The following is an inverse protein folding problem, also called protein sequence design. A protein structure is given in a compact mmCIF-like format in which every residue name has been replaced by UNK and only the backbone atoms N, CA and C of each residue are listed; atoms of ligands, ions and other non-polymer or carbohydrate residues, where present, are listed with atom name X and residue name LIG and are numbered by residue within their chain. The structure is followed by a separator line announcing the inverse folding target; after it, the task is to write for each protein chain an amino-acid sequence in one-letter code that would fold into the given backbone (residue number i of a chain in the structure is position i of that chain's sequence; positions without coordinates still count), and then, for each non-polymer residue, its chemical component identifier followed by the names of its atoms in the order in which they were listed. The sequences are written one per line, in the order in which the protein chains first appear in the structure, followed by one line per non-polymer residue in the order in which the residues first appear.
data_IF_945346684934
#
_entry.id   IF_945346684934
#
_cell.length_a   1.000
_cell.length_b   1.000
_cell.length_c   1.000
_cell.angle_alpha   90.00
_cell.angle_beta   90.00
_cell.angle_gamma   90.00
#
_symmetry.space_group_name_H-M   'P 1'
#
loop_
_entity.id
_entity.type
_entity.pdbx_description
1 polymer ?
#
# COMPACT_ATOMS: atom_id res chain seq x y z
N UNK A 1 12.88 23.47 8.87
CA UNK A 1 12.30 24.27 7.31
C UNK A 1 10.56 24.16 7.67
N UNK A 2 10.22 25.12 7.65
CA UNK A 2 8.82 25.72 7.70
C UNK A 2 7.77 25.87 6.27
N UNK A 3 6.95 25.24 6.40
CA UNK A 3 6.09 25.50 5.15
C UNK A 3 5.20 26.50 5.65
N UNK A 4 5.12 27.88 4.71
CA UNK A 4 3.84 28.46 4.71
C UNK A 4 3.00 28.33 3.89
N UNK A 5 1.85 28.11 4.63
CA UNK A 5 0.69 27.66 3.60
C UNK A 5 0.10 29.28 3.70
N UNK A 6 -0.08 30.32 2.82
CA UNK A 6 -0.64 31.59 2.85
C UNK A 6 -2.20 31.29 3.18
N UNK A 7 -2.94 30.25 3.27
CA UNK A 7 -4.54 30.56 3.57
C UNK A 7 -4.67 30.49 4.77
N UNK A 8 -3.94 30.03 5.94
CA UNK A 8 -4.31 29.63 7.27
C UNK A 8 -3.37 30.34 7.72
N UNK A 9 -3.61 31.57 9.21
CA UNK A 9 -2.86 32.10 9.73
C UNK A 9 -2.11 31.13 10.70
N UNK A 10 -2.04 29.64 10.73
CA UNK A 10 -1.77 29.08 11.71
C UNK A 10 -0.58 28.39 11.55
N UNK A 11 0.43 28.34 12.44
CA UNK A 11 1.97 27.29 12.56
C UNK A 11 1.06 26.11 12.56
N UNK A 12 0.77 25.17 11.44
CA UNK A 12 0.75 23.69 11.85
C UNK A 12 2.20 23.46 11.81
N UNK A 13 2.22 22.64 13.42
CA UNK A 13 3.04 21.06 13.10
C UNK A 13 3.50 20.55 12.21
N UNK A 14 4.39 20.30 11.31
CA UNK A 14 4.60 19.41 10.41
C UNK A 14 3.58 18.45 9.60
N UNK A 15 2.50 19.26 8.36
CA UNK A 15 1.86 18.40 8.04
C UNK A 15 2.38 17.17 6.71
N UNK A 16 2.13 16.55 6.90
CA UNK A 16 2.16 15.24 5.77
C UNK A 16 0.63 15.74 4.90
N UNK A 17 1.03 15.07 3.61
CA UNK A 17 0.16 15.60 2.48
C UNK A 17 0.50 13.97 1.70
N UNK A 18 -0.74 13.11 2.18
CA UNK A 18 -0.89 12.03 1.51
C UNK A 18 -0.77 12.38 -0.18
N UNK A 19 -0.54 10.99 -0.46
CA UNK A 19 -0.93 11.10 -1.89
C UNK A 19 -1.95 11.12 -2.94
N UNK A 20 -3.30 11.07 -2.16
CA UNK A 20 -4.32 11.48 -1.76
C UNK A 20 -4.71 13.04 -2.10
N UNK A 21 -3.73 13.80 -1.35
CA UNK A 21 -3.76 14.98 -1.09
C UNK A 21 -4.28 15.32 -0.22
N UNK A 22 -4.20 14.79 0.98
CA UNK A 22 -5.19 14.59 2.05
C UNK A 22 -3.95 15.06 3.17
N UNK A 23 -4.53 16.28 4.08
CA UNK A 23 -3.36 16.18 5.38
C UNK A 23 -3.75 15.07 5.80
N UNK A 24 -2.08 14.88 6.78
CA UNK A 24 -2.20 13.50 7.64
C UNK A 24 -1.48 13.95 9.08
N UNK A 25 -1.31 13.45 9.98
CA UNK A 25 -1.31 13.63 11.01
C UNK A 25 0.67 12.92 11.27
N UNK A 26 1.19 13.43 11.90
CA UNK A 26 2.74 13.15 12.35
C UNK A 26 2.34 11.98 13.31
N UNK A 27 2.80 10.55 13.20
CA UNK A 27 2.67 9.20 13.44
C UNK A 27 1.07 8.38 12.62
N UNK A 28 0.96 8.97 11.67
CA UNK A 28 -0.22 8.60 11.37
C UNK A 28 0.13 7.51 10.21
N UNK A 29 -0.36 6.59 9.88
CA UNK A 29 -0.20 5.32 9.55
C UNK A 29 -1.77 5.19 8.37
N UNK A 30 -1.48 5.12 7.17
CA UNK A 30 -2.48 4.69 6.15
C UNK A 30 -2.12 4.23 5.05
N UNK A 31 -3.04 3.34 4.55
CA UNK A 31 -2.83 2.43 3.27
C UNK A 31 -3.90 3.55 1.93
N UNK A 32 -2.39 3.65 0.97
CA UNK A 32 -2.85 4.17 -0.13
C UNK A 32 -2.98 3.33 -1.74
N UNK A 33 -3.13 2.50 -1.99
CA UNK A 33 -3.58 1.57 -2.83
C UNK A 33 -2.41 0.37 -2.23
N UNK A 34 -1.76 0.03 -3.26
CA UNK A 34 -0.77 -1.44 -2.77
C UNK A 34 0.64 -0.51 -1.60
N UNK A 35 0.26 0.60 -1.32
CA UNK A 35 1.08 0.76 -0.45
C UNK A 35 0.87 1.03 1.40
N UNK A 36 1.81 0.84 1.94
CA UNK A 36 1.59 1.02 3.51
C UNK A 36 2.35 2.96 3.53
N UNK A 37 1.46 3.69 4.03
CA UNK A 37 2.44 4.67 4.09
C UNK A 37 2.10 5.19 5.67
N UNK A 38 3.17 6.00 6.13
CA UNK A 38 3.56 6.67 7.13
C UNK A 38 3.53 8.17 7.18
N UNK A 39 3.34 8.53 7.78
CA UNK A 39 3.68 10.17 8.54
C UNK A 39 4.78 10.28 9.85
N UNK A 40 5.86 10.59 8.85
CA UNK A 40 7.35 10.59 10.29
C UNK A 40 7.83 12.32 10.08
N UNK A 41 8.79 12.58 10.52
CA UNK A 41 9.36 14.27 10.86
C UNK A 41 10.16 14.28 9.63
N UNK A 42 10.08 13.12 8.82
CA UNK A 42 11.05 13.35 7.59
C UNK A 42 9.90 13.99 6.28
N UNK A 43 8.83 13.75 6.40
CA UNK A 43 7.51 13.07 5.32
C UNK A 43 6.91 12.46 5.39
N UNK A 44 5.80 12.10 4.29
CA UNK A 44 5.39 11.01 3.90
C UNK A 44 6.69 9.91 3.40
N UNK A 45 6.55 9.01 3.87
CA UNK A 45 7.29 7.91 3.73
C UNK A 45 6.02 6.76 3.52
N UNK A 46 6.09 5.85 1.54
CA UNK A 46 5.12 4.88 1.82
C UNK A 46 5.66 3.78 0.80
N UNK A 47 5.36 2.84 1.57
CA UNK A 47 6.62 1.41 1.27
C UNK A 47 5.55 0.52 0.40
N UNK A 48 5.67 -0.29 -0.33
CA UNK A 48 4.91 -1.19 -0.72
C UNK A 48 4.50 -2.02 0.15
N UNK A 49 3.16 -3.02 0.24
CA UNK A 49 2.65 -3.71 1.34
C UNK A 49 3.80 -5.08 1.18
N UNK A 50 3.90 -5.73 2.40
CA UNK A 50 4.42 -6.57 2.50
C UNK A 50 3.27 -8.12 2.13
N UNK A 51 3.54 -8.96 0.74
CA UNK A 51 2.58 -9.83 0.83
C UNK A 51 2.49 -11.15 1.27
N UNK A 52 2.14 -12.18 2.02
CA UNK A 52 2.21 -13.21 2.71
C UNK A 52 3.15 -14.08 1.46
N UNK A 53 4.07 -14.70 1.93
CA UNK A 53 4.79 -15.57 1.39
C UNK A 53 3.66 -16.82 1.08
N UNK A 54 3.68 -17.21 -0.21
CA UNK A 54 2.49 -18.40 -0.47
C UNK A 54 3.37 -19.94 -0.23
N UNK A 55 3.38 -20.50 0.25
CA UNK A 55 3.49 -22.45 -0.28
C UNK A 55 3.81 -22.19 -1.70
N UNK A 56 4.94 -23.43 -1.74
CA UNK A 56 4.54 -23.51 -2.99
C UNK A 56 3.42 -24.61 -3.29
N UNK A 57 2.62 -24.13 -4.45
CA UNK A 57 1.73 -24.78 -5.20
C UNK A 57 1.70 -25.50 -6.36
N UNK A 58 1.25 -26.66 -6.55
CA UNK A 58 1.13 -27.49 -7.16
C UNK A 58 -0.51 -28.12 -7.58
N UNK A 59 -0.66 -27.80 -8.86
CA UNK A 59 -1.90 -28.60 -9.19
C UNK A 59 -1.96 -29.84 -9.74
N UNK A 60 -3.02 -30.77 -9.38
CA UNK A 60 -2.85 -32.07 -9.32
C UNK A 60 -3.96 -32.64 -9.98
N UNK A 61 -5.30 -32.36 -10.26
CA UNK A 61 -5.99 -32.25 -10.80
C UNK A 61 -6.02 -32.60 -12.48
N UNK A 62 -6.54 -33.19 -12.81
CA UNK A 62 -6.71 -33.43 -14.41
C UNK A 62 -7.20 -31.96 -14.88
N UNK A 63 -6.48 -31.16 -15.75
CA UNK A 63 -7.28 -30.10 -16.16
C UNK A 63 -6.93 -28.40 -15.38
N UNK A 64 -6.55 -28.83 -14.28
CA UNK A 64 -6.00 -27.35 -13.62
C UNK A 64 -4.78 -27.45 -14.44
N UNK A 65 -4.64 -25.44 -14.27
CA UNK A 65 -3.03 -25.01 -14.49
C UNK A 65 -3.06 -23.93 -13.44
N UNK A 66 -1.63 -23.46 -13.34
CA UNK A 66 -1.24 -23.17 -12.07
C UNK A 66 -1.65 -21.46 -12.96
N UNK A 67 -2.38 -20.71 -12.23
CA UNK A 67 -2.67 -19.55 -13.17
C UNK A 67 -2.29 -18.48 -11.60
N UNK A 68 -1.50 -17.52 -12.28
CA UNK A 68 -1.22 -16.05 -11.58
C UNK A 68 -2.42 -15.00 -11.55
N UNK A 69 -2.85 -14.62 -10.37
CA UNK A 69 -4.19 -14.03 -9.84
C UNK A 69 -3.57 -13.12 -8.71
N UNK A 70 -3.57 -11.75 -8.94
CA UNK A 70 -3.39 -10.68 -7.78
C UNK A 70 -4.39 -10.24 -7.44
N UNK A 71 -4.56 -10.77 -5.96
CA UNK A 71 -5.72 -10.42 -5.39
C UNK A 71 -4.90 -9.73 -3.89
N UNK A 72 -5.58 -8.37 -3.38
CA UNK A 72 -5.24 -6.75 -2.80
C UNK A 72 -3.60 -6.94 -2.52
N UNK A 73 -3.34 -6.11 -3.72
CA UNK A 73 -2.12 -6.08 -4.27
C UNK A 73 -0.59 -7.28 -3.73
N UNK A 74 -1.53 -8.43 -4.08
CA UNK A 74 -0.68 -9.59 -3.52
C UNK A 74 -0.98 -10.62 -4.80
N UNK A 75 0.44 -11.10 -5.35
CA UNK A 75 0.34 -12.21 -6.78
C UNK A 75 0.37 -13.55 -5.55
N UNK A 76 -0.72 -13.93 -6.33
CA UNK A 76 -1.10 -15.06 -5.81
C UNK A 76 -1.11 -16.48 -6.82
N UNK A 77 -0.64 -17.55 -6.67
CA UNK A 77 -0.78 -18.93 -7.50
C UNK A 77 -1.99 -19.30 -7.07
N UNK A 78 -3.38 -19.64 -8.27
CA UNK A 78 -4.57 -20.53 -7.69
C UNK A 78 -4.29 -21.54 -9.02
N UNK A 79 -4.80 -22.81 -8.09
CA UNK A 79 -5.00 -23.69 -9.62
C UNK A 79 -6.35 -23.72 -9.91
N UNK A 80 -6.51 -23.26 -11.33
CA UNK A 80 -7.93 -23.27 -11.91
C UNK A 80 -7.72 -24.55 -13.28
N UNK A 81 -9.32 -24.83 -13.36
CA UNK A 81 -9.38 -25.39 -14.66
C UNK A 81 -9.61 -24.80 -16.27
N UNK A 82 -8.54 -25.18 -17.02
CA UNK A 82 -8.55 -24.45 -17.99
C UNK A 82 -9.92 -25.03 -18.77
N UNK A 83 -10.76 -23.90 -19.27
CA UNK A 83 -11.99 -24.94 -19.90
C UNK A 83 -11.80 -25.40 -20.85
#
# INVERSE_FOLDING_TARGET
MTLFSSKSNICVASCCTGPDGQPKQPGETWQSGCQQCNCDEDGVQCEPRTCPTQKPVTCTEEGEVLVNRTVDCCETLTCECNK
#
